data_IF_997483915006
#
_entry.id   IF_997483915006
#
_cell.length_a   1.000
_cell.length_b   1.000
_cell.length_c   1.000
_cell.angle_alpha   90.00
_cell.angle_beta   90.00
_cell.angle_gamma   90.00
#
_symmetry.space_group_name_H-M   'P 1'
#
loop_
_entity.id
_entity.type
_entity.pdbx_description
1 polymer ?
#
# COMPACT_ATOMS: atom_id res chain seq x y z
N UNK A 1 27.83 6.18 -4.32
CA UNK A 1 26.13 5.19 -4.48
C UNK A 1 25.06 5.54 -3.97
N UNK A 2 24.31 6.96 -5.18
CA UNK A 2 23.23 7.46 -5.17
C UNK A 2 22.18 6.43 -5.56
N UNK A 3 21.14 5.96 -4.67
CA UNK A 3 19.48 5.70 -5.08
C UNK A 3 18.52 6.86 -5.94
N UNK A 4 19.53 7.05 -7.27
CA UNK A 4 18.58 8.11 -7.97
C UNK A 4 17.51 8.16 -8.60
N UNK A 5 17.07 6.44 -8.05
CA UNK A 5 15.47 6.63 -8.77
C UNK A 5 14.60 5.87 -7.47
N UNK A 6 15.09 6.01 -5.92
CA UNK A 6 14.24 5.61 -4.77
C UNK A 6 13.43 6.57 -4.49
N UNK A 7 11.82 6.89 -4.38
CA UNK A 7 11.37 7.77 -3.76
C UNK A 7 10.60 7.52 -2.65
N UNK A 8 10.83 7.72 -1.09
CA UNK A 8 9.91 7.51 -0.12
C UNK A 8 8.59 8.31 -0.50
N UNK A 9 7.66 7.83 0.19
CA UNK A 9 6.02 8.11 -0.05
C UNK A 9 5.20 8.37 1.21
N UNK A 10 4.78 8.97 1.55
CA UNK A 10 3.70 9.41 2.65
C UNK A 10 2.51 8.71 3.02
N UNK A 11 2.11 7.54 3.34
CA UNK A 11 1.19 6.96 3.13
C UNK A 11 0.13 7.20 4.55
N UNK A 12 -0.56 8.02 4.98
CA UNK A 12 -0.79 8.42 6.16
C UNK A 12 -2.25 7.53 6.34
N UNK A 13 -2.54 7.53 7.97
CA UNK A 13 -3.74 6.76 8.40
C UNK A 13 -3.93 5.31 9.05
N UNK A 14 -2.79 4.61 8.84
CA UNK A 14 -2.15 3.32 9.00
C UNK A 14 -1.49 3.65 10.71
N UNK A 15 -0.84 4.24 10.46
CA UNK A 15 -0.06 4.39 11.40
C UNK A 15 1.07 5.93 11.62
N UNK A 16 1.23 6.77 12.51
CA UNK A 16 2.11 7.81 12.47
C UNK A 16 2.82 7.66 12.02
N UNK A 17 3.65 8.55 10.75
CA UNK A 17 4.72 7.96 10.11
C UNK A 17 4.73 6.98 9.57
N UNK A 18 3.99 5.99 8.61
CA UNK A 18 3.83 5.46 8.07
C UNK A 18 4.60 5.69 6.20
N UNK A 19 5.02 5.13 5.73
CA UNK A 19 5.58 5.34 4.48
C UNK A 19 5.85 4.28 3.80
N UNK A 20 5.38 4.54 2.32
CA UNK A 20 5.89 3.22 1.32
C UNK A 20 7.38 3.50 0.02
N UNK A 21 8.02 3.17 -0.04
CA UNK A 21 8.99 3.15 -1.19
C UNK A 21 8.38 3.11 -2.38
N UNK A 22 8.73 3.85 -2.97
CA UNK A 22 8.60 3.08 -4.69
C UNK A 22 9.83 3.45 -5.18
N UNK A 23 10.14 2.36 -6.08
CA UNK A 23 11.70 2.01 -6.87
C UNK A 23 11.17 0.86 -8.53
N UNK A 24 11.48 2.11 -9.53
CA UNK A 24 11.26 1.69 -11.11
C UNK A 24 10.16 1.49 -11.30
N UNK A 25 9.53 0.34 -11.07
CA UNK A 25 7.59 -0.02 -11.19
C UNK A 25 7.14 -0.60 -9.72
N UNK A 26 7.87 -0.91 -8.87
CA UNK A 26 7.30 -1.84 -7.84
C UNK A 26 7.26 0.21 -6.52
N UNK A 27 5.99 -0.26 -6.30
CA UNK A 27 5.37 0.37 -5.12
C UNK A 27 5.14 -0.39 -3.43
N UNK A 28 6.17 -0.71 -3.07
CA UNK A 28 5.97 -1.45 -1.51
C UNK A 28 5.61 -0.08 -0.83
N UNK A 29 4.27 -0.83 -0.18
CA UNK A 29 3.34 -0.13 0.42
C UNK A 29 2.87 -0.28 2.10
N UNK A 30 4.23 -1.02 2.36
CA UNK A 30 4.65 -1.62 3.58
C UNK A 30 3.00 -2.28 4.52
N UNK A 31 2.22 -1.29 5.81
CA UNK A 31 1.23 -1.58 6.24
C UNK A 31 -0.06 -0.86 5.70
N UNK A 32 0.17 -0.21 4.80
CA UNK A 32 -0.99 0.34 4.51
C UNK A 32 -1.85 -0.14 3.84
N UNK A 33 -1.91 -1.24 3.58
CA UNK A 33 -2.97 -2.30 3.62
C UNK A 33 -2.20 -3.70 3.55
N UNK A 34 -3.07 -4.18 4.17
CA UNK A 34 -2.77 -6.10 4.63
C UNK A 34 -3.22 -6.55 3.17
N UNK A 35 -4.37 -6.30 2.14
CA UNK A 35 -5.00 -7.40 1.73
C UNK A 35 -5.14 -6.47 0.04
N UNK A 36 -4.01 -6.92 -1.03
CA UNK A 36 -4.27 -6.38 -2.22
C UNK A 36 -5.42 -6.02 -2.66
N UNK A 37 -6.50 -6.87 -2.69
CA UNK A 37 -7.79 -6.74 -2.46
C UNK A 37 -8.29 -5.40 -2.34
N UNK A 38 -7.93 -4.96 -1.28
CA UNK A 38 -8.22 -3.76 -0.95
C UNK A 38 -8.66 -2.17 -1.78
N UNK A 39 -6.71 -3.10 -2.74
CA UNK A 39 -6.57 -1.43 -3.78
C UNK A 39 -7.49 -2.14 -4.91
N UNK A 40 -7.41 -3.62 -5.24
CA UNK A 40 -7.90 -4.13 -6.65
C UNK A 40 -9.52 -4.45 -6.68
N UNK A 41 -9.97 -4.37 -5.30
CA UNK A 41 -11.49 -5.11 -5.38
C UNK A 41 -12.15 -3.74 -4.58
N UNK A 42 -11.60 -2.90 -3.73
CA UNK A 42 -12.34 -2.18 -3.12
C UNK A 42 -13.28 -2.86 -1.71
N UNK A 43 -12.28 -4.31 -1.71
CA UNK A 43 -12.36 -5.19 -0.48
C UNK A 43 -12.03 -4.45 1.01
N UNK A 44 -12.27 -3.43 1.58
CA UNK A 44 -11.86 -2.48 2.43
C UNK A 44 -11.66 -3.46 3.70
N UNK A 45 -10.77 -3.14 4.86
CA UNK A 45 -11.05 -3.65 6.15
C UNK A 45 -12.11 -3.84 6.81
N UNK A 46 -12.41 -4.39 8.02
CA UNK A 46 -13.72 -4.19 9.03
C UNK A 46 -13.54 -2.91 9.83
N UNK A 47 -15.02 -2.41 9.84
CA UNK A 47 -14.32 -0.46 10.89
C UNK A 47 -13.88 -1.17 12.19
N UNK A 48 -14.23 -2.36 12.26
CA UNK A 48 -13.79 -2.84 13.74
C UNK A 48 -11.64 -2.58 13.93
N UNK A 49 -11.13 -2.49 12.86
CA UNK A 49 -10.05 -2.13 12.77
C UNK A 49 -9.13 -0.73 12.52
N UNK A 50 -10.39 0.20 12.42
CA UNK A 50 -9.94 1.39 13.24
C UNK A 50 -9.43 1.26 14.21
N UNK A 51 -10.03 0.88 15.72
CA UNK A 51 -9.56 1.40 17.16
C UNK A 51 -8.00 1.00 16.79
N UNK A 52 -7.06 0.08 16.16
CA UNK A 52 -5.45 -0.25 15.82
C UNK A 52 -5.02 0.80 14.84
N UNK A 53 -5.99 1.73 14.13
CA UNK A 53 -5.10 2.53 13.08
C UNK A 53 -4.99 4.30 13.79
N UNK A 54 -4.41 4.98 13.25
CA UNK A 54 -4.17 6.25 13.49
C UNK A 54 -5.15 7.24 13.80
N UNK A 55 -5.58 7.21 12.16
CA UNK A 55 -6.90 8.01 11.59
C UNK A 55 -7.37 6.95 10.32
N UNK A 56 -8.47 6.74 11.27
CA UNK A 56 -9.51 6.16 10.05
C UNK A 56 -10.20 6.80 8.75
N UNK A 57 -10.24 7.95 8.98
CA UNK A 57 -10.65 8.84 7.61
C UNK A 57 -9.42 9.07 6.80
N UNK A 58 -8.25 9.25 7.39
CA UNK A 58 -7.05 9.72 6.26
C UNK A 58 -6.59 8.34 6.35
N UNK A 59 -7.04 6.99 6.62
CA UNK A 59 -6.60 5.78 6.22
C UNK A 59 -7.60 5.18 4.70
N UNK A 60 -8.33 5.77 5.04
CA UNK A 60 -9.23 5.92 3.77
C UNK A 60 -8.94 6.74 2.48
N UNK A 61 -9.01 7.59 2.89
CA UNK A 61 -8.41 8.49 1.79
C UNK A 61 -7.10 8.43 1.05
N UNK A 62 -5.62 7.62 1.68
CA UNK A 62 -5.25 6.78 1.55
C UNK A 62 -5.10 5.38 0.65
N UNK A 63 -6.16 4.91 0.83
CA UNK A 63 -6.83 4.05 0.12
C UNK A 63 -7.39 4.33 -1.24
N UNK A 64 -8.03 5.68 -1.33
CA UNK A 64 -8.75 6.14 -2.41
C UNK A 64 -7.59 5.84 -3.64
N UNK A 65 -6.60 7.19 -3.20
CA UNK A 65 -5.44 7.38 -3.83
C UNK A 65 -4.78 6.08 -3.98
N UNK A 66 -4.52 4.92 -3.68
CA UNK A 66 -3.67 3.76 -4.17
C UNK A 66 -5.16 3.19 -5.19
N UNK A 67 -5.87 3.22 -4.86
CA UNK A 67 -7.17 2.56 -5.63
C UNK A 67 -6.62 3.27 -7.10
N UNK A 68 -7.18 4.49 -6.80
CA UNK A 68 -6.69 5.99 -8.24
C UNK A 68 -5.57 5.29 -9.24
N UNK A 69 -4.42 5.07 -8.29
CA UNK A 69 -2.89 5.03 -8.92
C UNK A 69 -3.23 3.46 -9.54
N UNK A 70 -4.07 2.50 -9.32
CA UNK A 70 -3.97 1.34 -9.85
C UNK A 70 -4.48 1.24 -10.83
N UNK A 71 -5.67 1.66 -10.93
CA UNK A 71 -6.79 2.24 -12.05
C UNK A 71 -6.32 2.65 -13.33
N UNK A 72 -5.23 3.83 -13.11
CA UNK A 72 -4.38 4.92 -13.75
C UNK A 72 -3.06 4.66 -14.34
N UNK A 73 -2.73 3.67 -13.80
CA UNK A 73 -1.04 3.12 -13.79
C UNK A 73 -0.91 1.59 -13.51
N UNK A 74 -1.28 0.89 -14.06
CA UNK A 74 -1.55 -0.80 -14.10
C UNK A 74 -0.30 -1.26 -14.24
N UNK A 75 0.80 -0.61 -14.85
CA UNK A 75 2.10 -0.69 -14.64
C UNK A 75 3.17 -1.02 -13.32
N UNK A 76 2.46 -0.22 -12.46
CA UNK A 76 3.12 0.06 -11.61
C UNK A 76 2.56 -1.61 -10.74
N UNK A 77 3.30 -1.90 -9.66
CA UNK A 77 3.39 -2.94 -8.83
C UNK A 77 2.84 -2.64 -7.56
N UNK A 78 2.16 -2.76 -7.21
CA UNK A 78 1.70 -1.92 -5.75
C UNK A 78 1.87 -3.60 -4.53
N UNK A 79 3.02 -3.30 -4.06
CA UNK A 79 2.65 -4.61 -2.88
C UNK A 79 2.86 -4.22 -1.22
N UNK A 80 1.99 -4.72 -0.63
CA UNK A 80 1.85 -4.48 1.07
C UNK A 80 2.80 -5.94 1.91
N UNK A 81 2.90 -5.55 2.60
CA UNK A 81 4.06 -6.62 3.36
C UNK A 81 3.05 -7.69 3.63
N UNK A 82 1.82 -7.30 4.39
CA UNK A 82 1.31 -8.62 4.99
C UNK A 82 0.30 -9.01 4.16
N UNK A 83 0.52 -9.45 2.50
CA UNK A 83 -0.20 -9.91 1.48
C UNK A 83 0.01 -11.49 0.96
N UNK A 84 -0.40 -12.19 1.52
CA UNK A 84 0.14 -13.64 0.50
C UNK A 84 -0.09 -13.65 -0.79
N UNK A 85 -1.10 -13.28 -1.57
CA UNK A 85 -1.29 -12.67 -2.99
C UNK A 85 0.14 -12.27 -3.07
N UNK A 86 0.38 -11.05 -2.97
CA UNK A 86 1.45 -10.32 -3.63
C UNK A 86 2.72 -11.14 -3.34
N UNK A 87 3.12 -11.79 -1.60
CA UNK A 87 3.62 -12.74 -1.84
C UNK A 87 4.29 -13.68 -2.46
N UNK A 88 3.45 -14.61 -3.06
CA UNK A 88 3.42 -15.54 -4.05
C UNK A 88 3.79 -15.56 -5.03
N UNK A 89 3.66 -13.89 -5.48
CA UNK A 89 4.42 -13.63 -6.63
C UNK A 89 5.79 -13.09 -6.93
N UNK A 90 6.16 -13.08 -5.47
CA UNK A 90 7.81 -12.61 -5.68
C UNK A 90 8.59 -13.03 -4.67
N UNK A 91 8.27 -13.97 -4.00
CA UNK A 91 9.00 -15.84 -3.42
C UNK A 91 9.63 -16.01 -4.25
N UNK A 92 10.97 -16.37 -4.07
CA UNK A 92 12.13 -17.04 -4.95
C UNK A 92 12.07 -18.29 -4.36
N UNK A 93 11.95 -19.64 -5.43
CA UNK A 93 12.15 -20.82 -4.88
C UNK A 93 13.65 -21.33 -3.61
#
# INVERSE_FOLDING_TARGET
MLFEDIYIIKLDGHAKGQYGMFYDNYFFISDTVWDIRTITQNKRPNILTSFIMEDWKVYNKTIDKLQELHKNSSFIKIIPTHCFTTLKQYIKD
#
